data_IF_857945452295
#
_entry.id   IF_857945452295
#
_cell.length_a   1.000
_cell.length_b   1.000
_cell.length_c   1.000
_cell.angle_alpha   90.00
_cell.angle_beta   90.00
_cell.angle_gamma   90.00
#
_symmetry.space_group_name_H-M   'P 1'
#
loop_
_entity.id
_entity.type
_entity.pdbx_description
1 polymer ?
#
# COMPACT_ATOMS: atom_id res chain seq x y z
N UNK A 1 -25.26 -26.49 47.54
CA UNK A 1 -26.77 -27.05 47.17
C UNK A 1 -27.08 -25.41 45.99
N UNK A 2 -27.64 -26.05 44.08
CA UNK A 2 -27.84 -25.53 43.77
C UNK A 2 -28.67 -23.99 43.80
N UNK A 3 -28.16 -23.02 42.94
CA UNK A 3 -29.12 -22.36 41.88
C UNK A 3 -28.12 -21.72 41.32
N UNK A 4 -27.28 -21.64 40.33
CA UNK A 4 -28.44 -22.35 38.42
C UNK A 4 -28.89 -20.96 38.24
N UNK A 5 -28.37 -19.68 37.57
CA UNK A 5 -28.60 -19.14 35.55
C UNK A 5 -30.12 -18.64 35.95
N UNK A 6 -30.16 -16.97 36.36
CA UNK A 6 -30.45 -16.74 35.12
C UNK A 6 -30.08 -15.07 35.24
N UNK A 7 -28.70 -14.85 34.76
CA UNK A 7 -28.18 -13.45 34.30
C UNK A 7 -27.55 -13.43 33.70
N UNK A 8 -27.55 -13.97 32.17
CA UNK A 8 -27.41 -14.10 30.78
C UNK A 8 -27.83 -13.12 30.07
N UNK A 9 -28.62 -12.18 30.81
CA UNK A 9 -29.41 -11.60 29.75
C UNK A 9 -28.96 -9.64 30.58
N UNK A 10 -28.73 -9.85 30.69
CA UNK A 10 -28.36 -7.87 30.54
C UNK A 10 -26.37 -7.37 31.50
N UNK A 11 -26.04 -7.65 30.36
CA UNK A 11 -25.01 -6.66 29.68
C UNK A 11 -24.61 -6.84 28.63
N UNK A 12 -25.31 -7.35 27.32
CA UNK A 12 -24.90 -7.54 26.08
C UNK A 12 -25.14 -6.11 25.49
N UNK A 13 -24.92 -5.35 26.41
CA UNK A 13 -24.82 -3.79 25.81
C UNK A 13 -23.55 -2.98 26.55
N UNK A 14 -22.17 -3.74 26.24
CA UNK A 14 -21.10 -2.70 26.00
C UNK A 14 -20.56 -3.61 25.35
N UNK A 15 -20.98 -4.11 23.93
CA UNK A 15 -21.14 -4.09 22.44
C UNK A 15 -21.02 -3.13 22.29
N UNK A 16 -19.29 -2.28 22.27
CA UNK A 16 -19.17 -1.21 21.35
C UNK A 16 -18.72 -1.45 20.12
N UNK A 17 -19.64 -1.89 18.95
CA UNK A 17 -19.36 -1.69 18.01
C UNK A 17 -18.60 -0.79 17.58
N UNK A 18 -17.21 -0.73 17.54
CA UNK A 18 -16.33 0.16 16.70
C UNK A 18 -17.02 0.00 15.13
N UNK A 19 -17.88 1.10 15.16
CA UNK A 19 -17.85 2.02 13.35
C UNK A 19 -16.45 1.85 13.06
N UNK A 20 -15.72 1.05 12.44
CA UNK A 20 -14.97 1.73 11.79
C UNK A 20 -15.46 2.82 10.31
N UNK A 21 -15.05 3.52 10.67
CA UNK A 21 -15.22 4.60 9.70
C UNK A 21 -13.95 4.04 8.49
N UNK A 22 -14.88 3.34 7.42
CA UNK A 22 -14.51 3.61 6.16
C UNK A 22 -14.69 5.11 5.69
N UNK A 23 -13.58 5.36 6.21
CA UNK A 23 -13.11 7.11 5.39
C UNK A 23 -12.76 6.27 4.28
N UNK A 24 -13.16 6.08 2.83
CA UNK A 24 -12.58 6.27 2.09
C UNK A 24 -11.29 6.82 2.12
N UNK A 25 -10.31 6.21 2.35
CA UNK A 25 -9.04 6.32 2.54
C UNK A 25 -8.60 6.43 1.15
N UNK A 26 -8.19 7.53 0.51
CA UNK A 26 -7.82 7.25 -0.88
C UNK A 26 -6.40 7.37 -0.91
N UNK A 27 -5.81 5.90 -0.81
CA UNK A 27 -5.23 5.77 -0.85
C UNK A 27 -4.66 4.94 -2.30
N UNK A 28 -4.07 5.97 -2.27
CA UNK A 28 -3.22 6.17 -3.72
C UNK A 28 -2.06 4.49 -4.32
N UNK A 29 -3.12 3.77 -4.15
CA UNK A 29 -2.95 2.28 -4.57
C UNK A 29 -3.02 2.08 -5.81
N UNK A 30 -2.22 1.33 -6.58
CA UNK A 30 -2.85 0.95 -7.90
C UNK A 30 -1.91 -0.54 -8.74
N UNK A 31 -2.57 -1.21 -8.95
CA UNK A 31 -1.75 -2.86 -9.66
C UNK A 31 -1.36 -2.74 -10.92
N UNK A 32 -0.26 -2.97 -11.05
CA UNK A 32 0.79 -2.74 -12.40
C UNK A 32 0.36 -4.66 -12.72
N UNK A 33 1.42 -4.85 -13.79
CA UNK A 33 2.11 -6.05 -14.30
C UNK A 33 3.19 -6.38 -13.51
N UNK A 34 3.73 -5.47 -12.80
CA UNK A 34 5.06 -5.68 -11.85
C UNK A 34 4.70 -6.01 -10.21
N UNK A 35 3.95 -5.80 -9.91
CA UNK A 35 3.14 -5.58 -8.42
C UNK A 35 2.13 -4.25 -8.42
N UNK A 36 2.32 -4.33 -7.18
CA UNK A 36 1.14 -3.35 -6.22
C UNK A 36 2.18 -1.85 -5.51
N UNK A 37 1.62 -0.63 -6.45
CA UNK A 37 2.44 0.65 -5.87
C UNK A 37 1.43 1.32 -4.92
N UNK A 38 2.06 1.74 -4.18
CA UNK A 38 1.15 2.85 -3.10
C UNK A 38 2.51 4.09 -3.05
N UNK A 39 1.33 5.59 -3.60
CA UNK A 39 1.50 6.77 -3.93
C UNK A 39 1.23 7.54 -2.96
N UNK A 40 0.88 9.11 -3.33
CA UNK A 40 0.58 10.06 -2.63
C UNK A 40 -1.07 10.57 -3.30
N UNK A 41 -2.10 10.40 -2.62
CA UNK A 41 -3.01 11.45 -3.27
C UNK A 41 -2.92 12.91 -2.45
N UNK A 42 -3.07 13.70 -3.21
CA UNK A 42 -3.14 14.93 -3.27
C UNK A 42 -4.36 15.58 -3.28
N UNK A 43 -5.01 15.73 -2.11
CA UNK A 43 -6.46 16.34 -2.13
C UNK A 43 -6.97 17.83 -2.59
N UNK A 44 -5.75 18.61 -2.55
CA UNK A 44 -6.09 20.06 -3.26
C UNK A 44 -6.37 19.71 -4.81
N UNK A 45 -5.29 18.76 -5.54
CA UNK A 45 -5.45 18.48 -6.86
C UNK A 45 -6.52 17.65 -7.42
N UNK A 46 -6.99 16.66 -6.18
CA UNK A 46 -7.50 15.21 -6.70
C UNK A 46 -6.61 14.16 -7.53
N UNK A 47 -5.48 14.47 -7.32
CA UNK A 47 -4.43 13.37 -8.15
C UNK A 47 -3.69 12.80 -7.40
N UNK A 48 -3.19 11.11 -7.74
CA UNK A 48 -2.69 10.14 -7.21
C UNK A 48 -1.03 10.03 -7.56
N UNK A 49 -0.36 10.32 -6.94
CA UNK A 49 1.18 10.65 -7.47
C UNK A 49 2.14 9.35 -7.25
N UNK A 50 2.65 8.91 -8.11
CA UNK A 50 3.58 7.80 -7.49
C UNK A 50 4.58 8.11 -8.87
N UNK A 51 5.84 7.60 -7.37
CA UNK A 51 7.41 8.42 -7.38
C UNK A 51 8.12 7.21 -7.66
N UNK A 52 9.34 7.05 -8.68
CA UNK A 52 10.34 6.27 -8.20
C UNK A 52 10.30 4.74 -8.10
N UNK A 53 8.83 4.41 -9.66
CA UNK A 53 8.85 3.10 -10.27
C UNK A 53 9.87 2.64 -10.88
N UNK A 54 10.58 1.59 -10.70
CA UNK A 54 11.40 1.18 -11.50
C UNK A 54 10.85 0.72 -12.80
N UNK A 55 11.17 1.07 -14.33
CA UNK A 55 10.24 0.22 -15.43
C UNK A 55 11.75 -0.59 -16.16
N UNK A 56 12.82 -0.87 -15.44
CA UNK A 56 14.09 -1.48 -15.88
C UNK A 56 14.74 -2.00 -15.13
N UNK A 57 15.68 -3.26 -15.02
CA UNK A 57 16.55 -3.32 -14.28
C UNK A 57 18.21 -2.19 -13.93
N UNK A 58 18.92 -2.09 -12.99
CA UNK A 58 19.70 -1.01 -12.66
C UNK A 58 21.24 -1.38 -13.85
N UNK A 59 21.16 -0.61 -14.70
CA UNK A 59 22.37 -0.24 -15.80
C UNK A 59 24.07 -0.43 -15.09
N UNK A 60 23.91 -1.57 -14.22
CA UNK A 60 24.77 -1.60 -13.40
C UNK A 60 25.82 -3.14 -13.33
N UNK A 61 27.09 -2.86 -13.30
CA UNK A 61 27.93 -4.57 -13.43
C UNK A 61 28.15 -3.92 -15.07
N UNK A 62 27.66 -5.64 -15.53
CA UNK A 62 27.51 -6.25 -16.65
C UNK A 62 26.50 -5.44 -17.32
N UNK A 63 25.62 -4.98 -16.88
CA UNK A 63 24.54 -4.04 -17.45
C UNK A 63 24.46 -3.03 -18.53
N UNK A 64 26.23 -2.16 -17.35
CA UNK A 64 26.23 -0.80 -18.10
C UNK A 64 26.64 -1.02 -19.61
N UNK A 65 26.11 -0.06 -20.38
CA UNK A 65 26.66 0.14 -21.83
C UNK A 65 25.80 -1.20 -22.46
N UNK A 66 24.63 -1.58 -21.76
CA UNK A 66 23.69 -2.59 -22.59
C UNK A 66 22.91 -1.74 -22.93
N UNK A 67 21.89 -2.61 -23.43
CA UNK A 67 20.11 -2.16 -23.44
C UNK A 67 19.29 -2.43 -22.32
N UNK A 68 18.55 -1.31 -21.60
CA UNK A 68 17.71 -1.25 -20.72
C UNK A 68 17.13 -3.06 -20.90
N UNK A 69 16.95 -3.84 -19.61
CA UNK A 69 16.51 -5.37 -19.46
C UNK A 69 15.36 -4.94 -18.30
N UNK A 70 14.16 -5.94 -18.80
CA UNK A 70 12.47 -5.40 -17.80
C UNK A 70 12.89 -5.34 -16.98
N UNK A 71 12.34 -4.64 -15.87
CA UNK A 71 12.35 -5.37 -14.11
C UNK A 71 11.76 -6.27 -13.67
N UNK A 72 12.30 -7.05 -12.34
CA UNK A 72 11.57 -8.23 -12.33
C UNK A 72 9.84 -7.89 -11.26
N UNK A 73 8.94 -8.44 -11.55
CA UNK A 73 7.95 -8.67 -10.50
C UNK A 73 8.29 -8.36 -9.20
N UNK A 74 7.94 -7.39 -8.15
CA UNK A 74 7.78 -7.63 -6.82
C UNK A 74 6.87 -8.37 -6.03
N UNK A 75 7.00 -9.09 -5.02
CA UNK A 75 5.91 -9.49 -3.83
C UNK A 75 5.15 -7.95 -3.08
N UNK A 76 4.06 -8.78 -2.74
CA UNK A 76 4.08 -7.12 -2.04
C UNK A 76 3.57 -5.81 -2.14
N UNK A 77 3.25 -4.87 -1.56
CA UNK A 77 3.10 -3.29 -2.09
C UNK A 77 4.56 -2.35 -1.93
N UNK A 78 4.74 -1.87 -2.89
CA UNK A 78 5.80 -1.26 -3.32
C UNK A 78 5.53 0.31 -3.05
N UNK A 79 6.51 0.79 -2.13
CA UNK A 79 6.24 2.21 -2.03
C UNK A 79 7.14 3.09 -3.21
N UNK A 80 5.99 3.80 -3.31
CA UNK A 80 6.44 4.93 -4.46
C UNK A 80 6.07 6.41 -4.28
N UNK A 81 6.52 6.55 -2.95
CA UNK A 81 6.07 7.76 -2.42
C UNK A 81 7.21 9.42 -2.77
N UNK A 82 8.59 8.55 -2.81
CA UNK A 82 9.51 9.72 -2.58
C UNK A 82 10.21 9.23 -4.55
N UNK A 83 10.91 10.15 -5.01
CA UNK A 83 11.53 10.26 -6.02
C UNK A 83 13.01 9.08 -5.76
N UNK A 84 13.16 8.41 -7.05
CA UNK A 84 14.39 7.67 -7.09
C UNK A 84 15.69 8.36 -7.70
N UNK A 85 16.90 7.47 -7.40
CA UNK A 85 18.07 8.55 -7.83
C UNK A 85 18.21 8.75 -9.30
N UNK A 86 19.18 10.42 -9.21
CA UNK A 86 19.22 11.19 -10.16
C UNK A 86 20.82 9.75 -11.36
N UNK A 87 20.40 9.53 -12.56
CA UNK A 87 21.52 9.35 -13.64
C UNK A 87 22.93 10.17 -12.78
N UNK A 88 23.87 9.56 -13.50
CA UNK A 88 25.58 10.45 -13.44
C UNK A 88 25.31 11.53 -14.33
N UNK A 89 25.83 12.33 -14.10
CA UNK A 89 25.63 13.66 -15.13
C UNK A 89 27.05 14.29 -15.14
#
# INVERSE_FOLDING_TARGET
MKILIPFVLACCLIISCKTSKTDVENNARVTTKNGILEGIYAPDTNLNMFYGIPYAQAPVGDLRWKAPQPHESWTGTRDAKTFGDRPMQ
#
